data_IF_114570475755
#
_entry.id   IF_114570475755
#
_cell.length_a   1.000
_cell.length_b   1.000
_cell.length_c   1.000
_cell.angle_alpha   90.00
_cell.angle_beta   90.00
_cell.angle_gamma   90.00
#
_symmetry.space_group_name_H-M   'P 1'
#
loop_
_entity.id
_entity.type
_entity.pdbx_description
1 polymer ?
#
# COMPACT_ATOMS: atom_id res chain seq x y z
N UNK A 1 -46.37 -15.92 -15.18
CA UNK A 1 -44.87 -15.32 -16.13
C UNK A 1 -43.52 -15.03 -14.96
N UNK A 2 -42.68 -15.50 -15.46
CA UNK A 2 -41.88 -15.09 -14.45
C UNK A 2 -41.14 -13.71 -14.55
N UNK A 3 -41.68 -12.85 -13.47
CA UNK A 3 -41.20 -11.19 -13.74
C UNK A 3 -39.48 -11.27 -14.67
N UNK A 4 -39.45 -10.49 -16.15
CA UNK A 4 -38.05 -10.62 -16.39
C UNK A 4 -37.32 -9.60 -15.11
N UNK A 5 -36.27 -9.86 -15.01
CA UNK A 5 -35.89 -9.34 -13.73
C UNK A 5 -35.68 -7.86 -14.34
N UNK A 6 -35.72 -6.88 -13.44
CA UNK A 6 -35.34 -5.52 -13.56
C UNK A 6 -34.16 -4.99 -13.90
N UNK A 7 -33.62 -4.63 -15.28
CA UNK A 7 -32.24 -4.35 -15.97
C UNK A 7 -32.37 -2.87 -15.09
N UNK A 8 -31.08 -2.77 -14.37
CA UNK A 8 -30.62 -1.52 -14.03
C UNK A 8 -29.78 -0.25 -14.51
N UNK A 9 -29.45 0.17 -15.44
CA UNK A 9 -28.52 0.97 -16.23
C UNK A 9 -27.46 2.16 -15.10
N UNK A 10 -26.66 1.67 -15.00
CA UNK A 10 -25.56 2.21 -13.62
C UNK A 10 -24.47 3.00 -13.91
N UNK A 11 -24.52 4.71 -14.18
CA UNK A 11 -22.87 5.39 -14.77
C UNK A 11 -22.03 4.79 -13.61
N UNK A 12 -20.96 5.24 -13.78
CA UNK A 12 -19.90 4.84 -12.91
C UNK A 12 -19.16 6.27 -13.47
N UNK A 13 -18.62 7.31 -12.88
CA UNK A 13 -18.12 8.61 -13.03
C UNK A 13 -16.43 8.27 -11.76
N UNK A 14 -15.47 7.74 -12.85
CA UNK A 14 -14.45 7.66 -12.25
C UNK A 14 -13.07 7.51 -13.21
N UNK A 15 -12.17 7.78 -12.59
CA UNK A 15 -10.87 8.03 -13.63
C UNK A 15 -10.08 6.60 -13.50
N UNK A 16 -9.89 6.17 -14.51
CA UNK A 16 -9.54 4.77 -14.73
C UNK A 16 -7.97 5.11 -14.38
N UNK A 17 -7.05 5.83 -14.80
CA UNK A 17 -5.60 6.08 -14.72
C UNK A 17 -5.56 6.26 -12.89
N UNK A 18 -6.50 6.20 -12.23
CA UNK A 18 -6.02 6.23 -10.75
C UNK A 18 -6.08 5.02 -10.00
N UNK A 19 -5.21 4.43 -9.06
CA UNK A 19 -5.59 2.88 -8.57
C UNK A 19 -6.59 3.28 -7.68
N UNK A 20 -6.53 4.51 -6.88
CA UNK A 20 -8.06 4.47 -6.18
C UNK A 20 -9.21 4.27 -6.90
N UNK A 21 -9.67 4.73 -7.71
CA UNK A 21 -10.80 4.64 -8.43
C UNK A 21 -10.78 3.08 -9.37
N UNK A 22 -9.56 2.35 -9.70
CA UNK A 22 -9.83 1.24 -9.97
C UNK A 22 -10.17 0.69 -8.77
N UNK A 23 -9.71 0.42 -7.94
CA UNK A 23 -9.84 -0.28 -7.04
C UNK A 23 -11.61 -0.26 -6.46
N UNK A 24 -12.42 0.74 -6.33
CA UNK A 24 -13.43 1.13 -6.01
C UNK A 24 -14.67 0.61 -7.15
N UNK A 25 -13.93 0.62 -8.49
CA UNK A 25 -15.13 0.09 -9.42
C UNK A 25 -14.93 -1.76 -9.54
N UNK A 26 -13.55 -1.75 -9.09
CA UNK A 26 -13.45 -3.56 -8.58
C UNK A 26 -14.44 -3.79 -7.70
N UNK A 27 -14.40 -3.27 -6.50
CA UNK A 27 -15.30 -3.06 -5.33
C UNK A 27 -17.04 -3.64 -5.85
N UNK A 28 -17.40 -2.38 -6.64
CA UNK A 28 -18.93 -2.41 -7.14
C UNK A 28 -18.85 -3.43 -8.54
N UNK A 29 -17.87 -4.06 -8.91
CA UNK A 29 -18.10 -5.29 -9.99
C UNK A 29 -18.10 -6.75 -8.62
N UNK A 30 -17.45 -6.66 -7.54
CA UNK A 30 -17.60 -8.09 -6.63
C UNK A 30 -18.84 -7.73 -5.68
N UNK A 31 -19.63 -6.47 -6.05
CA UNK A 31 -21.25 -6.56 -5.41
C UNK A 31 -21.81 -7.11 -6.13
N UNK A 32 -21.77 -6.82 -7.22
CA UNK A 32 -22.60 -7.48 -8.45
C UNK A 32 -22.04 -8.58 -8.50
N UNK A 33 -21.47 -8.90 -8.61
CA UNK A 33 -21.13 -10.76 -8.88
C UNK A 33 -21.52 -11.54 -7.92
N UNK A 34 -21.27 -10.61 -6.74
CA UNK A 34 -22.04 -11.87 -5.18
C UNK A 34 -23.57 -11.58 -5.23
N UNK A 35 -24.32 -10.69 -5.56
CA UNK A 35 -25.20 -10.12 -5.73
C UNK A 35 -26.30 -10.79 -6.99
N UNK A 36 -27.33 -11.22 -6.85
CA UNK A 36 -28.16 -11.54 -8.13
C UNK A 36 -28.43 -9.79 -8.57
N UNK A 37 -28.33 -8.68 -8.38
CA UNK A 37 -28.67 -7.73 -8.95
C UNK A 37 -27.71 -7.62 -10.59
N UNK A 38 -29.28 -7.01 -11.04
CA UNK A 38 -28.97 -7.50 -13.01
C UNK A 38 -28.96 -5.78 -13.33
N UNK A 39 -27.71 -5.10 -12.99
CA UNK A 39 -27.19 -3.87 -13.33
C UNK A 39 -25.94 -3.64 -14.63
N UNK A 40 -26.66 -2.95 -15.86
CA UNK A 40 -25.72 -2.68 -16.71
C UNK A 40 -24.85 -1.62 -16.26
N UNK A 41 -23.70 -1.47 -16.51
CA UNK A 41 -22.59 -0.41 -15.89
C UNK A 41 -22.22 -0.07 -16.99
N UNK A 42 -22.26 1.40 -17.45
CA UNK A 42 -21.41 2.51 -17.89
C UNK A 42 -20.53 3.00 -17.35
N UNK A 43 -19.22 2.74 -18.16
CA UNK A 43 -17.94 3.58 -17.78
C UNK A 43 -17.31 4.37 -19.03
N UNK A 44 -17.23 5.34 -19.26
CA UNK A 44 -16.39 6.15 -20.16
C UNK A 44 -15.25 5.30 -20.63
N UNK A 45 -15.21 4.69 -22.54
CA UNK A 45 -13.82 4.14 -22.68
C UNK A 45 -12.64 4.57 -22.74
N UNK A 46 -12.43 5.83 -22.73
CA UNK A 46 -11.53 6.70 -22.75
C UNK A 46 -10.83 6.89 -20.97
N UNK A 47 -11.35 6.05 -20.29
CA UNK A 47 -10.86 6.17 -18.75
C UNK A 47 -10.82 7.65 -18.22
N UNK A 48 -11.44 8.47 -18.83
CA UNK A 48 -11.38 10.26 -17.99
C UNK A 48 -12.96 10.09 -17.83
N UNK A 49 -13.32 11.16 -16.48
CA UNK A 49 -14.48 11.04 -16.62
C UNK A 49 -14.80 12.55 -17.14
N UNK A 50 -15.22 12.41 -18.19
CA UNK A 50 -16.30 13.56 -18.78
C UNK A 50 -17.89 13.62 -18.12
N UNK A 51 -18.02 14.73 -17.07
CA UNK A 51 -19.84 14.95 -16.96
C UNK A 51 -20.49 15.48 -17.66
N UNK A 52 -19.90 15.87 -18.88
CA UNK A 52 -20.90 16.56 -19.62
C UNK A 52 -21.85 15.94 -20.53
N UNK A 53 -22.83 16.15 -19.97
CA UNK A 53 -24.08 15.41 -20.75
C UNK A 53 -24.70 14.31 -19.52
N UNK A 54 -24.23 14.47 -18.51
CA UNK A 54 -25.08 13.31 -17.62
C UNK A 54 -26.07 13.39 -17.36
N UNK A 55 -26.14 15.16 -16.97
CA UNK A 55 -27.60 15.74 -16.89
C UNK A 55 -28.63 15.41 -17.66
N UNK A 56 -28.75 14.46 -18.75
CA UNK A 56 -29.34 14.07 -19.62
C UNK A 56 -29.47 12.79 -20.14
N UNK A 57 -28.65 12.00 -19.01
CA UNK A 57 -28.61 10.64 -19.20
C UNK A 57 -29.66 10.02 -18.60
N UNK A 58 -30.45 8.97 -19.46
CA UNK A 58 -31.42 7.98 -19.41
C UNK A 58 -30.93 6.97 -19.05
N UNK A 59 -30.69 7.10 -17.31
CA UNK A 59 -29.84 6.27 -16.73
C UNK A 59 -30.92 5.98 -15.32
N UNK A 60 -30.54 4.79 -14.43
CA UNK A 60 -31.55 4.51 -13.14
C UNK A 60 -30.53 5.05 -11.93
N UNK A 61 -29.50 5.00 -12.02
CA UNK A 61 -28.12 5.81 -10.59
C UNK A 61 -26.68 5.93 -11.16
N UNK A 62 -26.27 6.63 -10.38
CA UNK A 62 -24.96 7.33 -10.34
C UNK A 62 -23.94 6.91 -9.35
N UNK A 63 -22.79 6.07 -9.27
CA UNK A 63 -21.91 6.25 -8.72
C UNK A 63 -20.23 7.24 -8.68
N UNK A 64 -19.97 7.95 -8.22
CA UNK A 64 -19.16 9.11 -8.94
C UNK A 64 -18.11 9.30 -7.55
N UNK A 65 -16.86 9.41 -7.89
CA UNK A 65 -15.70 10.78 -7.50
C UNK A 65 -16.17 12.02 -7.14
N UNK A 66 -16.77 12.36 -5.70
CA UNK A 66 -16.64 14.24 -5.45
C UNK A 66 -15.70 14.51 -4.95
N UNK A 67 -14.06 13.69 -4.87
CA UNK A 67 -13.29 14.59 -4.83
C UNK A 67 -13.01 15.51 -5.57
N UNK A 68 -13.49 15.04 -7.10
CA UNK A 68 -13.09 16.18 -8.34
C UNK A 68 -14.73 17.25 -8.29
N UNK A 69 -14.08 18.62 -8.31
CA UNK A 69 -15.10 19.64 -8.53
C UNK A 69 -15.87 19.53 -9.73
N UNK A 70 -15.43 18.94 -10.97
CA UNK A 70 -16.05 18.97 -12.01
C UNK A 70 -17.25 18.05 -11.82
N UNK A 71 -17.02 16.55 -11.68
CA UNK A 71 -17.78 15.79 -11.11
C UNK A 71 -18.90 16.19 -10.45
N UNK A 72 -18.53 16.96 -9.34
CA UNK A 72 -19.38 17.27 -8.24
C UNK A 72 -20.53 18.51 -8.79
N UNK A 73 -19.54 19.27 -9.46
CA UNK A 73 -20.83 20.32 -10.58
C UNK A 73 -21.56 20.04 -11.50
N UNK A 74 -21.16 18.82 -11.90
CA UNK A 74 -22.38 18.02 -13.05
C UNK A 74 -23.14 17.40 -12.64
N UNK A 75 -23.28 17.26 -11.04
CA UNK A 75 -23.99 16.10 -10.49
C UNK A 75 -25.34 16.98 -9.54
N UNK A 76 -24.67 18.27 -9.42
CA UNK A 76 -26.03 18.97 -8.83
C UNK A 76 -27.29 18.94 -8.48
N UNK A 77 -27.65 19.28 -9.92
CA UNK A 77 -29.25 19.24 -10.60
C UNK A 77 -29.62 17.81 -10.99
N UNK A 78 -29.18 17.05 -10.56
CA UNK A 78 -29.45 15.43 -11.45
C UNK A 78 -30.35 14.70 -10.60
N UNK A 79 -31.54 14.65 -10.77
CA UNK A 79 -32.53 13.47 -9.74
C UNK A 79 -32.77 12.21 -9.44
N UNK A 80 -31.41 11.59 -10.28
CA UNK A 80 -31.42 9.83 -10.63
C UNK A 80 -30.47 9.77 -8.37
N UNK A 81 -30.93 8.98 -8.18
CA UNK A 81 -30.11 8.39 -7.02
C UNK A 81 -28.51 8.43 -7.48
N UNK A 82 -27.82 9.41 -6.72
CA UNK A 82 -26.53 9.38 -6.66
C UNK A 82 -25.87 9.01 -5.49
N UNK A 83 -24.83 7.91 -5.19
CA UNK A 83 -23.73 7.69 -4.27
C UNK A 83 -22.67 8.37 -4.61
N UNK A 84 -22.36 9.10 -3.36
CA UNK A 84 -20.79 10.52 -3.64
C UNK A 84 -19.85 8.71 -2.79
N UNK A 85 -18.75 9.46 -3.57
CA UNK A 85 -17.28 8.28 -2.86
C UNK A 85 -16.11 9.60 -2.68
N UNK A 86 -15.40 9.78 -1.86
CA UNK A 86 -14.09 10.49 -1.98
C UNK A 86 -13.46 10.50 -0.26
N UNK A 87 -12.72 10.96 -0.25
CA UNK A 87 -12.20 11.54 0.68
C UNK A 87 -13.26 12.38 2.30
N UNK A 88 -12.59 11.54 3.57
CA UNK A 88 -13.14 12.18 4.57
C UNK A 88 -12.75 13.63 4.74
N UNK A 89 -13.60 14.55 5.06
CA UNK A 89 -13.27 16.02 6.13
C UNK A 89 -13.70 16.38 6.94
N UNK A 90 -12.76 17.56 7.82
CA UNK A 90 -13.32 17.80 8.98
C UNK A 90 -14.39 18.56 8.76
N UNK A 91 -14.57 19.35 8.10
CA UNK A 91 -15.32 20.64 7.77
C UNK A 91 -16.75 19.92 7.14
N UNK A 92 -17.88 19.74 7.96
CA UNK A 92 -19.28 19.42 7.72
C UNK A 92 -19.45 19.99 6.18
N UNK A 93 -18.91 21.10 6.34
CA UNK A 93 -19.37 21.60 4.69
C UNK A 93 -19.08 21.69 3.64
N UNK A 94 -18.14 20.47 3.45
CA UNK A 94 -17.35 19.90 2.39
C UNK A 94 -17.77 18.80 1.93
N UNK A 95 -19.14 18.04 2.38
CA UNK A 95 -19.60 17.13 1.83
C UNK A 95 -21.22 17.25 1.20
N UNK A 96 -21.24 16.56 0.04
CA UNK A 96 -22.22 16.83 -0.55
C UNK A 96 -23.81 16.76 0.27
N UNK A 97 -24.45 17.91 0.12
CA UNK A 97 -26.15 17.71 0.78
C UNK A 97 -26.53 16.95 0.11
N UNK A 98 -28.01 16.07 0.97
CA UNK A 98 -28.75 15.14 0.69
C UNK A 98 -28.60 13.91 -0.30
N UNK A 99 -27.17 14.05 0.12
CA UNK A 99 -26.70 12.33 -0.68
C UNK A 99 -26.03 11.98 0.17
N UNK A 100 -26.13 10.60 0.09
CA UNK A 100 -25.44 9.50 0.77
C UNK A 100 -23.66 9.56 0.66
N UNK A 101 -22.75 9.80 1.39
CA UNK A 101 -21.59 9.51 0.79
C UNK A 101 -20.50 8.88 1.51
N UNK A 102 -19.85 7.79 0.76
CA UNK A 102 -18.61 7.02 1.51
C UNK A 102 -17.19 7.71 1.46
N UNK A 103 -16.94 7.95 2.46
CA UNK A 103 -15.71 8.67 2.71
C UNK A 103 -14.70 7.51 3.25
N UNK A 104 -13.26 7.41 2.45
CA UNK A 104 -11.83 7.29 2.74
C UNK A 104 -11.74 7.68 4.44
N UNK A 105 -11.56 7.21 5.01
CA UNK A 105 -10.83 7.40 6.52
C UNK A 105 -9.55 8.20 6.68
N UNK A 106 -8.95 9.52 5.98
CA UNK A 106 -7.64 10.24 6.21
C UNK A 106 -7.33 9.94 7.80
N UNK A 107 -8.02 10.52 8.66
CA UNK A 107 -7.48 10.52 9.72
C UNK A 107 -6.61 8.90 9.85
N UNK A 108 -7.36 7.95 9.79
CA UNK A 108 -6.85 6.82 10.14
C UNK A 108 -5.77 6.09 9.61
N UNK A 109 -5.71 6.61 7.95
CA UNK A 109 -4.59 6.66 7.00
C UNK A 109 -3.64 7.39 7.41
N UNK A 110 -3.60 8.45 8.10
CA UNK A 110 -2.72 9.41 8.33
C UNK A 110 -1.59 9.07 9.49
N UNK A 111 -2.51 8.52 10.68
CA UNK A 111 -2.50 7.92 12.25
C UNK A 111 -1.78 6.55 11.50
N UNK A 112 -2.49 5.85 10.74
CA UNK A 112 -1.52 4.33 10.68
C UNK A 112 -0.41 4.30 10.11
N UNK A 113 -0.23 5.61 9.15
CA UNK A 113 1.05 6.07 8.47
C UNK A 113 2.11 6.60 9.77
N UNK A 114 2.31 7.39 10.73
CA UNK A 114 2.59 8.24 11.53
C UNK A 114 2.85 7.03 12.83
N UNK A 115 1.87 6.45 12.97
CA UNK A 115 2.53 5.15 14.25
C UNK A 115 3.34 4.17 13.44
N UNK A 116 3.23 3.75 12.53
CA UNK A 116 4.44 2.87 11.99
C UNK A 116 5.39 3.24 11.77
N UNK A 117 5.74 4.87 11.74
CA UNK A 117 7.41 5.80 11.88
C UNK A 117 7.65 5.83 13.17
N UNK A 118 6.39 6.02 13.85
CA UNK A 118 6.95 6.05 15.76
C UNK A 118 7.72 4.91 16.14
N UNK A 119 6.59 3.58 16.01
CA UNK A 119 7.14 2.21 16.28
C UNK A 119 8.43 1.99 15.73
N UNK A 120 8.78 2.67 14.58
CA UNK A 120 10.08 2.19 13.99
C UNK A 120 11.28 2.48 14.72
N UNK A 121 10.94 3.97 15.61
CA UNK A 121 11.79 4.29 16.47
C UNK A 121 12.16 6.32 16.36
N UNK A 122 11.43 6.31 14.90
CA UNK A 122 11.55 7.72 14.52
C UNK A 122 11.18 9.09 15.47
N UNK A 123 12.07 9.78 15.44
CA UNK A 123 12.25 11.12 16.96
C UNK A 123 11.67 12.23 15.57
N UNK A 124 12.16 12.57 14.35
CA UNK A 124 11.30 13.37 13.28
C UNK A 124 10.96 13.11 12.31
N UNK A 125 9.61 13.83 11.93
CA UNK A 125 8.42 13.07 11.32
C UNK A 125 8.25 14.80 10.18
N UNK A 126 8.13 14.47 9.02
CA UNK A 126 7.86 15.34 7.71
C UNK A 126 6.62 15.00 6.67
N UNK A 127 6.01 15.77 6.36
CA UNK A 127 4.98 15.07 5.13
C UNK A 127 5.16 16.18 3.92
N UNK A 128 5.38 15.05 3.24
CA UNK A 128 5.38 15.71 1.95
C UNK A 128 3.79 15.56 0.93
N UNK A 129 3.85 17.05 1.48
CA UNK A 129 2.16 17.36 0.50
C UNK A 129 1.95 17.40 -1.08
N UNK A 130 0.78 18.40 -1.41
CA UNK A 130 0.50 18.98 -2.88
C UNK A 130 0.46 20.25 -2.55
N UNK A 131 0.59 21.15 -3.44
CA UNK A 131 -0.10 22.88 -3.35
C UNK A 131 -1.70 22.65 -3.23
N UNK A 132 -1.87 23.77 -2.52
CA UNK A 132 -3.50 23.63 -2.75
C UNK A 132 -4.21 23.83 -3.95
N UNK A 133 -5.03 23.09 -3.98
CA UNK A 133 -6.00 23.37 -4.78
C UNK A 133 -7.34 22.49 -5.06
N UNK A 134 -7.92 22.88 -5.34
CA UNK A 134 -9.80 22.70 -5.52
C UNK A 134 -9.87 21.08 -5.96
N UNK A 135 -9.53 20.13 -6.47
CA UNK A 135 -9.16 18.89 -7.22
C UNK A 135 -8.22 18.24 -6.09
N UNK A 136 -7.96 18.39 -4.82
CA UNK A 136 -7.04 17.62 -4.10
C UNK A 136 -6.64 18.60 -2.63
N UNK A 137 -8.66 18.61 -2.52
CA UNK A 137 -8.55 19.01 -0.95
C UNK A 137 -8.25 17.83 0.36
N UNK A 138 -8.42 16.76 0.02
CA UNK A 138 -8.08 15.43 0.91
C UNK A 138 -6.20 15.66 1.52
N UNK A 139 -5.83 16.13 0.19
CA UNK A 139 -3.65 16.62 0.57
C UNK A 139 -4.09 17.57 1.74
N UNK A 140 -4.87 18.33 1.54
CA UNK A 140 -5.37 19.85 2.85
C UNK A 140 -5.24 19.42 4.01
N UNK A 141 -6.83 17.75 4.03
CA UNK A 141 -7.02 17.54 4.95
C UNK A 141 -5.71 16.77 5.61
N UNK A 142 -5.24 15.92 4.89
CA UNK A 142 -4.08 15.17 5.94
C UNK A 142 -2.79 16.24 6.43
N UNK A 143 -2.82 16.92 5.88
CA UNK A 143 -1.80 17.85 6.48
C UNK A 143 -2.51 18.53 7.53
N UNK A 144 -3.18 19.03 7.93
CA UNK A 144 -3.84 19.10 8.79
C UNK A 144 -3.56 17.88 9.86
N UNK A 145 -4.46 16.66 9.89
CA UNK A 145 -4.14 15.43 10.51
C UNK A 145 -3.02 15.34 11.17
N UNK A 146 -2.05 15.66 10.23
CA UNK A 146 -0.26 15.95 10.55
C UNK A 146 -0.31 16.49 11.53
N UNK A 147 -0.43 17.85 11.40
CA UNK A 147 -0.53 18.87 12.41
C UNK A 147 -0.71 18.58 13.71
N UNK A 148 -1.59 17.73 13.74
CA UNK A 148 -2.61 17.40 14.94
C UNK A 148 -1.76 16.48 15.68
N UNK A 149 -1.10 15.48 15.03
CA UNK A 149 -0.76 14.31 15.55
C UNK A 149 0.73 14.92 16.04
N UNK A 150 1.37 15.27 15.24
CA UNK A 150 2.88 16.08 15.99
C UNK A 150 2.39 16.74 17.31
N UNK A 151 1.58 17.72 16.75
CA UNK A 151 1.62 18.29 18.04
C UNK A 151 1.02 18.09 19.18
N UNK A 152 0.18 17.00 19.15
CA UNK A 152 -0.19 16.23 20.22
C UNK A 152 0.87 15.24 20.91
N UNK A 153 1.83 15.18 20.17
CA UNK A 153 3.25 14.56 21.01
C UNK A 153 4.52 15.48 20.88
N UNK A 154 4.11 16.57 20.80
CA UNK A 154 5.29 17.76 21.13
C UNK A 154 6.32 18.14 19.93
N UNK A 155 6.10 17.31 18.65
CA UNK A 155 6.99 16.96 17.92
C UNK A 155 7.26 18.60 16.68
N UNK A 156 7.68 19.07 16.62
CA UNK A 156 7.64 20.01 15.07
C UNK A 156 7.55 18.94 14.24
N UNK A 157 6.72 18.96 13.55
CA UNK A 157 6.24 18.48 12.09
C UNK A 157 6.93 18.87 11.16
N UNK A 158 7.48 18.69 9.99
CA UNK A 158 7.81 19.08 8.53
C UNK A 158 6.98 19.24 7.64
N UNK A 159 6.28 20.26 7.01
CA UNK A 159 5.66 20.28 5.65
C UNK A 159 5.83 20.38 4.60
N UNK A 160 6.18 20.07 3.26
CA UNK A 160 6.67 20.36 2.06
C UNK A 160 5.34 20.39 1.19
N UNK A 161 5.00 21.38 0.75
CA UNK A 161 3.95 21.19 -0.25
C UNK A 161 4.28 20.90 -2.36
N UNK A 162 5.78 20.98 -2.29
CA UNK A 162 6.78 21.03 -3.56
C UNK A 162 5.99 21.65 -4.40
N UNK A 163 6.14 21.42 -5.31
CA UNK A 163 5.73 22.26 -6.88
C UNK A 163 4.44 21.30 -7.43
N UNK A 164 3.78 21.49 -8.81
CA UNK A 164 2.21 21.23 -8.74
C UNK A 164 2.73 19.63 -10.03
N UNK A 165 2.21 18.52 -10.02
CA UNK A 165 2.72 17.42 -10.31
C UNK A 165 2.98 17.33 -11.82
N UNK A 166 2.52 18.76 -13.11
CA UNK A 166 2.98 19.42 -13.99
C UNK A 166 4.23 20.48 -13.91
N UNK A 167 5.22 19.79 -13.25
CA UNK A 167 6.23 20.57 -13.05
C UNK A 167 6.93 20.96 -14.36
N UNK A 168 7.74 22.29 -14.89
CA UNK A 168 8.15 22.81 -16.57
C UNK A 168 9.86 22.07 -16.57
N UNK A 169 10.13 21.93 -15.57
CA UNK A 169 11.11 21.37 -15.81
C UNK A 169 11.52 20.20 -14.52
N UNK A 170 11.81 18.90 -14.91
CA UNK A 170 11.72 17.82 -14.07
C UNK A 170 12.91 17.88 -12.46
N UNK A 171 14.06 18.27 -13.50
CA UNK A 171 15.59 18.10 -12.58
C UNK A 171 15.65 19.24 -11.45
N UNK A 172 14.70 20.40 -12.53
CA UNK A 172 14.33 21.77 -11.12
C UNK A 172 13.80 20.99 -9.69
N UNK A 173 12.39 20.25 -9.80
CA UNK A 173 11.91 20.12 -8.86
C UNK A 173 12.68 18.91 -8.29
N UNK A 174 13.28 17.70 -8.81
CA UNK A 174 14.12 16.94 -8.43
C UNK A 174 15.19 17.76 -6.76
N UNK A 175 16.39 18.65 -7.60
CA UNK A 175 17.03 19.71 -6.80
C UNK A 175 16.26 20.36 -5.79
N UNK A 176 15.05 20.92 -5.57
CA UNK A 176 14.55 21.53 -4.59
C UNK A 176 13.70 20.34 -3.64
N UNK A 177 13.27 18.76 -3.89
CA UNK A 177 12.91 18.28 -3.00
C UNK A 177 14.03 17.35 -2.41
N UNK A 178 15.71 17.30 -2.96
CA UNK A 178 17.17 16.86 -2.15
C UNK A 178 17.24 17.89 -1.27
N UNK A 179 17.18 19.50 -1.84
CA UNK A 179 17.57 20.69 -0.83
C UNK A 179 16.98 20.66 0.21
N UNK A 180 15.36 20.06 0.19
CA UNK A 180 14.34 20.24 1.34
C UNK A 180 14.31 18.74 2.38
N UNK A 181 15.10 17.30 1.96
CA UNK A 181 15.51 16.48 1.66
C UNK A 181 16.33 16.61 3.15
N UNK A 182 17.58 17.54 2.47
CA UNK A 182 18.65 17.81 3.19
C UNK A 182 18.45 18.96 4.08
N UNK A 183 17.86 19.59 4.63
CA UNK A 183 17.67 20.53 5.13
C UNK A 183 16.80 19.71 6.58
N UNK A 184 16.47 18.75 6.17
CA UNK A 184 15.53 17.80 7.62
C UNK A 184 16.23 17.01 8.38
N UNK A 185 16.23 17.21 9.78
CA UNK A 185 17.02 16.24 10.59
C UNK A 185 16.95 15.59 10.70
N UNK A 186 18.20 14.51 11.04
CA UNK A 186 18.17 12.80 10.30
C UNK A 186 19.02 12.34 12.06
N UNK A 187 17.65 10.99 11.77
CA UNK A 187 16.85 10.22 10.88
C UNK A 187 15.69 10.79 11.27
N UNK A 188 14.55 11.05 9.63
CA UNK A 188 12.97 11.43 9.58
C UNK A 188 12.61 10.44 9.04
N UNK A 189 11.48 9.91 9.56
CA UNK A 189 10.16 9.87 8.92
C UNK A 189 9.11 10.86 7.86
N UNK A 190 9.25 10.20 6.78
CA UNK A 190 8.31 10.81 6.03
C UNK A 190 7.22 10.53 5.84
N UNK A 191 5.92 10.62 5.39
CA UNK A 191 4.40 10.24 5.22
C UNK A 191 4.70 11.35 3.89
N UNK A 192 4.13 10.55 2.43
CA UNK A 192 3.84 11.31 1.45
C UNK A 192 2.15 11.31 1.07
N UNK A 193 1.42 12.25 0.89
CA UNK A 193 0.22 12.17 0.63
C UNK A 193 -0.19 11.34 -0.29
N UNK A 194 0.66 10.54 -1.68
CA UNK A 194 -0.21 9.72 -2.60
C UNK A 194 1.53 8.75 -2.60
N UNK A 195 1.55 7.67 -2.75
CA UNK A 195 2.36 6.85 -3.88
C UNK A 195 3.08 7.82 -4.57
N UNK A 196 2.66 8.24 -5.52
CA UNK A 196 3.12 8.90 -6.97
C UNK A 196 4.37 10.46 -6.06
N UNK A 197 3.93 10.65 -4.88
CA UNK A 197 4.78 11.98 -4.36
C UNK A 197 6.02 11.06 -3.59
N UNK A 198 5.31 9.68 -2.90
CA UNK A 198 6.55 8.93 -2.20
C UNK A 198 7.58 8.70 -3.27
N UNK A 199 7.31 8.03 -4.56
CA UNK A 199 8.17 7.58 -5.68
C UNK A 199 9.15 8.88 -6.12
N UNK A 200 8.83 10.19 -6.32
CA UNK A 200 9.23 11.06 -6.74
C UNK A 200 10.34 11.51 -5.87
N UNK A 201 10.22 11.62 -4.79
CA UNK A 201 10.89 11.82 -3.18
C UNK A 201 12.15 10.89 -3.20
N UNK A 202 11.48 9.70 -3.62
CA UNK A 202 12.18 8.50 -3.33
C UNK A 202 13.57 8.31 -4.61
N UNK A 203 13.12 8.85 -5.63
CA UNK A 203 14.22 9.10 -6.73
C UNK A 203 14.91 10.20 -6.45
N UNK A 204 14.43 11.21 -5.83
CA UNK A 204 15.04 12.50 -5.39
C UNK A 204 16.30 11.90 -4.48
N UNK A 205 15.88 11.14 -3.19
CA UNK A 205 16.90 10.62 -2.37
C UNK A 205 17.56 9.49 -3.01
N UNK A 206 17.77 8.62 -4.15
CA UNK A 206 18.43 7.63 -4.81
C UNK A 206 19.01 8.48 -5.27
N UNK A 207 19.37 9.31 -6.16
CA UNK A 207 19.91 10.57 -6.63
C UNK A 207 20.98 11.05 -6.48
N UNK A 208 20.49 11.83 -4.62
CA UNK A 208 21.59 12.18 -3.69
C UNK A 208 22.41 11.65 -3.01
N UNK A 209 22.22 10.57 -2.98
CA UNK A 209 22.84 9.31 -2.22
C UNK A 209 22.20 9.17 -0.90
N UNK A 210 21.31 9.61 -0.66
CA UNK A 210 20.69 9.86 0.53
C UNK A 210 19.95 8.23 1.54
N UNK A 211 20.79 7.67 2.48
CA UNK A 211 20.01 6.66 2.52
C UNK A 211 18.61 6.60 3.13
N UNK A 212 18.06 5.67 2.28
CA UNK A 212 16.66 5.13 2.81
C UNK A 212 16.74 3.80 3.26
N UNK A 213 15.83 3.14 4.10
CA UNK A 213 15.48 4.39 5.24
C UNK A 213 16.07 4.42 6.52
N UNK A 214 17.55 4.66 6.05
CA UNK A 214 18.25 4.24 7.36
C UNK A 214 18.40 6.05 7.74
N UNK A 215 18.44 7.13 6.99
CA UNK A 215 18.64 8.44 7.02
C UNK A 215 17.26 9.45 7.03
N UNK A 216 16.72 8.41 5.71
CA UNK A 216 14.82 9.09 5.59
C UNK A 216 14.14 7.76 5.55
N UNK A 217 13.27 7.69 6.27
CA UNK A 217 11.94 6.30 5.68
C UNK A 217 10.95 7.22 5.77
N UNK A 218 10.60 6.37 4.26
CA UNK A 218 9.21 7.02 3.67
C UNK A 218 8.31 6.11 3.52
N UNK A 219 6.94 6.24 3.83
CA UNK A 219 5.88 6.08 3.42
C UNK A 219 4.91 6.88 2.45
N UNK A 220 4.74 5.57 1.67
CA UNK A 220 3.15 6.64 0.85
C UNK A 220 1.79 6.23 1.34
N UNK A 221 0.97 6.73 0.79
CA UNK A 221 -0.49 6.29 1.00
C UNK A 221 -1.17 5.91 -0.52
N UNK A 222 -1.84 5.08 -1.04
CA UNK A 222 -2.48 4.18 -2.52
C UNK A 222 -1.81 3.14 -2.37
N UNK A 223 -0.71 2.44 -2.10
CA UNK A 223 -0.78 0.90 -1.98
C UNK A 223 -0.64 1.04 -3.85
N UNK A 224 -0.34 1.68 -4.61
CA UNK A 224 0.07 1.49 -6.45
C UNK A 224 1.15 0.28 -6.74
N UNK A 225 0.29 -0.33 -7.25
CA UNK A 225 1.81 -1.27 -8.07
C UNK A 225 2.30 -1.01 -8.48
N UNK A 226 2.60 0.00 -9.40
CA UNK A 226 3.51 0.80 -10.26
C UNK A 226 4.37 1.42 -9.36
N UNK A 227 3.86 2.39 -8.65
CA UNK A 227 4.69 2.98 -7.41
C UNK A 227 5.70 2.08 -6.37
N UNK A 228 5.30 0.63 -6.54
CA UNK A 228 6.41 -0.45 -5.83
C UNK A 228 7.66 -0.57 -6.65
N UNK A 229 7.41 -0.79 -8.02
CA UNK A 229 8.19 -1.61 -8.72
C UNK A 229 9.15 -0.42 -9.82
N UNK A 230 9.03 0.53 -9.89
CA UNK A 230 9.62 1.78 -10.83
C UNK A 230 11.10 2.37 -9.97
N UNK A 231 11.17 1.98 -8.69
CA UNK A 231 12.02 2.34 -7.74
C UNK A 231 13.20 1.43 -7.30
N UNK A 232 14.40 1.43 -7.34
CA UNK A 232 15.34 0.27 -6.65
C UNK A 232 15.08 -0.01 -5.64
N UNK A 233 14.12 0.99 -4.73
CA UNK A 233 13.62 0.28 -3.13
C UNK A 233 12.40 0.62 -2.83
N UNK A 234 11.86 -0.24 -3.10
CA UNK A 234 10.10 -1.15 -2.73
C UNK A 234 9.38 -0.19 -1.75
N UNK A 235 8.56 0.50 -2.18
CA UNK A 235 8.15 1.51 -1.48
C UNK A 235 6.87 0.55 -0.48
N UNK A 236 6.73 1.34 0.85
CA UNK A 236 5.95 1.24 2.00
C UNK A 236 4.57 2.07 1.70
N UNK A 237 3.12 1.75 1.81
CA UNK A 237 2.23 1.95 1.48
C UNK A 237 0.84 1.59 2.32
N UNK A 238 0.00 2.92 3.00
CA UNK A 238 -0.96 2.52 3.51
C UNK A 238 -1.71 2.03 2.37
N UNK A 239 -2.48 1.17 2.86
CA UNK A 239 -3.48 0.38 1.81
C UNK A 239 -5.02 1.02 2.26
N UNK A 240 -5.53 1.71 1.05
CA UNK A 240 -6.94 1.95 1.67
C UNK A 240 -7.94 1.44 1.48
N UNK A 241 -9.25 1.64 2.02
CA UNK A 241 -10.40 0.65 2.18
C UNK A 241 -10.90 0.84 0.71
N UNK A 242 -10.86 1.20 -0.40
CA UNK A 242 -11.48 1.15 -1.61
C UNK A 242 -12.46 0.38 -2.08
N UNK A 243 -11.68 -1.01 -2.14
CA UNK A 243 -12.64 -2.04 -2.69
C UNK A 243 -14.17 -2.24 -2.00
N UNK A 244 -13.78 -2.04 -0.02
CA UNK A 244 -14.68 -1.71 0.52
C UNK A 244 -15.87 -0.51 0.36
N UNK A 245 -15.36 0.31 -0.28
CA UNK A 245 -15.90 1.44 -0.42
C UNK A 245 -16.58 1.50 -2.11
N UNK A 246 -16.24 0.81 -2.86
CA UNK A 246 -16.89 0.29 -3.87
C UNK A 246 -18.06 -0.41 -3.65
N UNK A 247 -18.18 -1.81 -2.87
CA UNK A 247 -19.28 -2.74 -2.45
C UNK A 247 -19.99 -1.86 -1.91
N UNK A 248 -19.45 -0.86 -0.38
CA UNK A 248 -20.84 -0.17 0.11
C UNK A 248 -21.63 1.38 -0.58
N UNK A 249 -20.83 1.38 -1.57
CA UNK A 249 -21.40 2.37 -2.77
C UNK A 249 -22.67 1.30 -3.72
N UNK A 250 -22.05 0.65 -3.79
CA UNK A 250 -22.93 -0.26 -5.23
C UNK A 250 -24.17 -0.92 -3.81
N UNK A 251 -23.75 -1.10 -2.73
CA UNK A 251 -24.90 -1.62 -1.80
C UNK A 251 -26.00 -0.69 -1.60
N UNK A 252 -25.25 0.66 -0.98
CA UNK A 252 -26.44 1.75 -0.77
C UNK A 252 -27.17 2.57 -2.31
N UNK A 253 -26.64 2.18 -3.18
CA UNK A 253 -27.38 2.56 -4.47
C UNK A 253 -28.52 1.36 -4.95
N UNK A 254 -27.94 0.50 -4.64
CA UNK A 254 -29.25 -1.11 -4.40
C UNK A 254 -30.44 -0.74 -3.97
N UNK A 255 -30.09 -0.59 -2.24
CA UNK A 255 -31.37 0.00 -1.43
C UNK A 255 -31.82 1.43 -1.86
N UNK A 256 -31.10 2.38 -2.58
CA UNK A 256 -31.69 3.66 -3.15
C UNK A 256 -32.73 3.30 -4.27
N UNK A 257 -32.03 1.85 -5.40
CA UNK A 257 -32.94 2.02 -6.27
C UNK A 257 -34.43 1.00 -6.07
N UNK A 258 -34.57 0.26 -4.81
CA UNK A 258 -35.33 0.06 -4.34
C UNK A 258 -36.32 0.65 -3.33
N UNK A 259 -36.19 1.99 -3.20
CA UNK A 259 -37.02 3.16 -2.92
C UNK A 259 -36.39 3.51 -1.44
N UNK A 260 -35.40 2.85 -1.02
CA UNK A 260 -34.68 3.61 0.50
C UNK A 260 -34.29 5.35 -0.31
N UNK A 261 -33.69 5.63 0.99
CA UNK A 261 -33.37 7.02 1.37
C UNK A 261 -32.63 7.57 2.44
N UNK A 262 -31.40 7.46 1.84
CA UNK A 262 -30.00 7.65 2.85
C UNK A 262 -29.60 9.45 2.83
N UNK A 263 -30.49 10.60 3.12
CA UNK A 263 -30.33 11.83 2.88
C UNK A 263 -28.96 11.80 4.24
N UNK A 264 -27.70 12.78 3.90
CA UNK A 264 -27.05 13.06 4.76
C UNK A 264 -25.74 12.13 5.05
N UNK A 265 -26.21 10.58 4.55
CA UNK A 265 -25.28 9.58 5.39
C UNK A 265 -24.03 9.58 5.23
N UNK A 266 -23.21 9.33 5.93
CA UNK A 266 -21.76 9.03 5.71
C UNK A 266 -21.28 8.32 6.55
N UNK A 267 -20.78 7.13 5.45
CA UNK A 267 -20.38 5.95 5.75
C UNK A 267 -18.85 6.35 5.50
N UNK A 268 -17.89 5.62 6.96
CA UNK A 268 -16.11 5.96 6.77
C UNK A 268 -15.70 5.12 6.86
N UNK A 269 -15.30 4.55 5.53
CA UNK A 269 -14.56 3.33 5.35
C UNK A 269 -12.76 3.57 6.09
N UNK A 270 -12.26 2.64 7.08
CA UNK A 270 -10.95 2.76 7.37
C UNK A 270 -9.99 1.93 6.60
N UNK A 271 -8.92 2.61 6.92
CA UNK A 271 -7.87 1.55 5.62
C UNK A 271 -7.74 0.38 6.40
N UNK A 272 -7.14 -0.40 5.06
CA UNK A 272 -7.46 -2.42 5.86
C UNK A 272 -5.61 -2.67 6.16
N UNK A 273 -5.26 -1.68 6.12
CA UNK A 273 -3.58 -1.41 7.19
C UNK A 273 -2.10 -1.32 6.57
N UNK A 274 -1.10 -1.32 6.51
CA UNK A 274 -0.04 -0.96 6.04
C UNK A 274 0.68 -1.87 5.16
N UNK A 275 1.04 -1.83 3.73
CA UNK A 275 1.91 -2.95 2.94
C UNK A 275 3.67 -2.43 3.64
N UNK A 276 4.30 -3.38 4.30
CA UNK A 276 5.36 -2.87 5.04
C UNK A 276 6.52 -3.08 4.21
N UNK A 277 7.02 -2.47 3.65
CA UNK A 277 8.51 -2.49 2.24
C UNK A 277 9.49 -1.93 3.18
N UNK A 278 10.72 -2.27 1.97
CA UNK A 278 12.14 -1.30 2.39
C UNK A 278 12.46 -0.03 2.80
N UNK A 279 11.39 0.81 2.15
CA UNK A 279 11.17 2.25 2.25
C UNK A 279 11.17 2.52 3.49
N UNK A 280 10.37 2.29 4.31
CA UNK A 280 9.85 2.17 5.74
C UNK A 280 10.51 1.17 6.83
N UNK A 281 11.01 0.20 6.57
CA UNK A 281 11.38 -0.50 7.63
C UNK A 281 13.19 -0.26 8.30
N UNK A 282 12.86 1.11 8.95
CA UNK A 282 14.13 1.71 9.88
C UNK A 282 14.72 0.32 10.66
N UNK A 283 15.36 0.93 11.22
CA UNK A 283 16.24 -0.26 12.31
C UNK A 283 16.80 1.43 13.22
N UNK A 284 16.96 1.73 14.49
CA UNK A 284 17.84 2.18 15.14
C UNK A 284 19.01 1.95 15.22
N UNK A 285 19.60 2.96 14.27
CA UNK A 285 21.39 2.18 13.48
C UNK A 285 21.79 4.04 13.90
N UNK A 286 23.12 4.10 14.75
CA UNK A 286 23.96 5.34 15.22
C UNK A 286 24.50 5.69 14.16
N UNK A 287 25.48 4.93 13.43
CA UNK A 287 26.56 4.91 12.18
C UNK A 287 26.70 5.10 11.01
N UNK A 288 26.86 6.85 10.71
CA UNK A 288 26.39 7.18 9.38
C UNK A 288 27.01 6.21 8.14
N UNK A 289 27.79 5.72 8.21
CA UNK A 289 29.55 5.12 7.59
C UNK A 289 28.89 3.67 7.21
N UNK A 290 27.88 3.23 8.55
CA UNK A 290 27.25 1.62 7.93
C UNK A 290 26.07 1.58 7.68
N UNK A 291 25.11 3.34 7.70
CA UNK A 291 23.92 3.51 7.12
C UNK A 291 24.12 3.34 5.44
N UNK A 292 25.48 4.46 4.99
CA UNK A 292 25.72 4.76 4.02
C UNK A 292 25.83 3.28 3.09
N UNK A 293 26.70 2.64 3.98
CA UNK A 293 26.99 0.85 3.28
C UNK A 293 25.99 0.23 3.20
N UNK A 294 24.96 0.01 3.83
CA UNK A 294 23.91 -0.91 4.06
C UNK A 294 22.65 -0.43 2.98
N UNK A 295 22.63 0.75 2.80
CA UNK A 295 21.93 1.42 1.82
C UNK A 295 22.59 1.47 0.11
N UNK A 296 23.93 0.89 0.46
CA UNK A 296 24.28 0.96 -1.00
C UNK A 296 24.44 -1.02 -1.25
N UNK A 297 24.30 -1.57 -0.51
CA UNK A 297 24.34 -3.29 -0.28
C UNK A 297 23.16 -3.47 -0.43
N UNK A 298 21.39 -2.39 -0.09
CA UNK A 298 20.48 -2.52 -0.42
C UNK A 298 19.90 -2.78 -2.21
N UNK A 299 20.99 -1.89 -2.67
CA UNK A 299 20.77 -1.41 -4.04
C UNK A 299 21.19 -2.68 -5.17
N UNK A 300 22.21 -2.59 -4.80
CA UNK A 300 23.13 -3.51 -6.19
C UNK A 300 24.04 -4.62 -5.51
N UNK A 301 23.08 -5.19 -3.94
CA UNK A 301 23.57 -6.87 -3.86
C UNK A 301 23.51 -7.37 -4.86
N UNK A 302 22.36 -7.50 -5.46
CA UNK A 302 22.08 -8.00 -6.31
C UNK A 302 22.73 -8.55 -7.87
N UNK A 303 23.89 -7.18 -7.70
CA UNK A 303 24.22 -7.25 -8.73
C UNK A 303 25.56 -7.60 -9.13
N UNK A 304 26.11 -8.55 -7.57
CA UNK A 304 27.02 -9.27 -7.62
C UNK A 304 28.56 -8.25 -6.75
N UNK A 305 28.36 -7.39 -6.34
CA UNK A 305 29.34 -6.01 -5.57
C UNK A 305 30.03 -6.96 -4.86
N UNK A 306 31.31 -6.32 -4.59
CA UNK A 306 32.36 -7.17 -3.60
C UNK A 306 32.24 -5.83 -2.33
N UNK A 307 32.88 -6.50 -1.40
CA UNK A 307 33.26 -5.40 -0.19
C UNK A 307 33.95 -4.31 0.18
N UNK A 308 34.95 -4.05 -1.14
CA UNK A 308 35.74 -2.94 -1.71
C UNK A 308 34.98 -2.08 -2.27
N UNK A 309 34.11 -2.41 -3.02
CA UNK A 309 32.97 -1.48 -3.87
C UNK A 309 32.17 -0.92 -2.99
N UNK A 310 31.73 -1.34 -1.62
CA UNK A 310 31.23 -0.59 -0.53
C UNK A 310 31.91 0.14 0.14
N UNK A 311 33.26 -0.26 0.23
CA UNK A 311 34.24 0.78 0.95
C UNK A 311 34.34 2.16 0.39
N UNK A 312 34.15 2.05 -1.39
CA UNK A 312 34.84 2.99 -2.05
C UNK A 312 33.47 4.39 -2.09
N UNK A 313 32.02 3.24 -2.30
CA UNK A 313 30.74 4.05 -2.13
C UNK A 313 31.25 4.87 -0.91
N UNK A 314 31.28 4.27 0.26
CA UNK A 314 31.23 5.13 1.93
C UNK A 314 32.45 6.37 2.19
N UNK A 315 33.53 5.84 1.14
CA UNK A 315 34.38 6.72 1.46
C UNK A 315 35.62 6.63 2.56
N UNK A 316 35.57 5.25 2.51
CA UNK A 316 36.68 5.21 4.01
C UNK A 316 37.22 3.38 3.59
N UNK A 317 38.35 3.07 4.33
CA UNK A 317 38.88 2.01 3.94
C UNK A 317 38.08 0.61 4.61
N UNK A 318 38.54 -0.37 4.02
CA UNK A 318 37.83 -1.84 4.27
C UNK A 318 38.03 -2.06 5.67
N UNK A 319 39.02 -1.87 6.13
CA UNK A 319 39.25 -2.54 7.80
C UNK A 319 38.60 -1.97 8.64
N UNK A 320 38.34 0.11 8.04
CA UNK A 320 37.04 1.00 9.50
C UNK A 320 35.85 0.12 8.98
N UNK A 321 35.45 0.06 7.53
CA UNK A 321 34.06 -0.70 7.45
C UNK A 321 33.82 -1.77 8.03
N UNK A 322 34.76 -2.57 8.33
CA UNK A 322 34.30 -4.29 8.78
C UNK A 322 34.42 -3.58 10.01
N UNK A 323 35.15 -2.98 10.59
CA UNK A 323 35.73 -2.37 12.31
C UNK A 323 33.56 -2.16 12.92
N UNK A 324 33.65 -1.25 12.01
CA UNK A 324 32.10 -0.45 12.30
C UNK A 324 30.81 -1.35 12.09
N UNK A 325 30.92 -1.99 11.09
CA UNK A 325 30.00 -3.39 11.11
C UNK A 325 29.89 -4.58 12.09
N UNK A 326 31.32 -4.93 12.54
CA UNK A 326 31.31 -5.66 13.54
C UNK A 326 30.35 -5.32 14.76
N UNK A 327 30.91 -3.91 14.97
CA UNK A 327 30.57 -3.29 16.04
C UNK A 327 28.97 -2.97 16.30
N UNK A 328 28.48 -2.49 14.98
CA UNK A 328 27.13 -2.11 15.48
C UNK A 328 25.78 -2.96 14.53
N UNK A 329 26.51 -4.39 13.55
CA UNK A 329 25.71 -5.12 12.98
C UNK A 329 26.54 -6.95 14.35
N UNK A 330 27.36 -6.60 14.41
CA UNK A 330 27.99 -8.40 15.15
C UNK A 330 28.01 -8.77 14.28
N UNK A 331 28.15 -8.30 12.32
CA UNK A 331 27.98 -9.02 11.56
C UNK A 331 29.61 -9.05 10.79
N UNK A 332 29.85 -9.12 9.32
CA UNK A 332 30.94 -8.62 8.47
C UNK A 332 30.20 -8.02 7.44
N UNK A 333 30.88 -7.19 6.66
CA UNK A 333 30.03 -6.70 5.18
C UNK A 333 29.80 -7.54 4.07
N UNK A 334 30.55 -8.71 3.91
CA UNK A 334 30.46 -9.75 3.11
C UNK A 334 28.67 -10.48 3.97
N UNK A 335 28.90 -10.77 5.07
CA UNK A 335 27.84 -11.15 5.42
C UNK A 335 26.52 -10.92 5.58
N UNK A 336 26.87 -9.36 5.55
CA UNK A 336 25.50 -8.41 5.27
C UNK A 336 25.02 -8.60 3.50
N UNK A 337 26.08 -8.56 2.63
CA UNK A 337 25.84 -8.41 1.69
C UNK A 337 24.82 -9.83 0.94
N UNK A 338 25.67 -10.83 1.65
CA UNK A 338 24.79 -12.67 1.21
C UNK A 338 23.45 -12.10 1.76
N UNK A 339 23.26 -12.13 3.13
CA UNK A 339 21.93 -12.08 3.41
C UNK A 339 20.76 -10.95 2.51
N UNK A 340 21.70 -9.98 2.16
CA UNK A 340 20.56 -9.46 1.03
C UNK A 340 19.75 -10.34 0.20
N UNK A 341 21.05 -11.11 -0.42
CA UNK A 341 21.28 -12.04 -1.87
C UNK A 341 20.05 -12.91 -1.65
N UNK A 342 20.60 -13.45 -0.05
CA UNK A 342 19.57 -14.20 0.12
C UNK A 342 17.79 -14.37 0.28
N UNK A 343 17.73 -12.69 1.01
CA UNK A 343 16.44 -12.36 1.20
C UNK A 343 15.68 -12.34 -0.68
N UNK A 344 16.37 -11.66 -1.21
CA UNK A 344 15.58 -11.38 -2.60
C UNK A 344 15.84 -12.90 -3.24
N UNK A 345 16.71 -14.13 -3.31
CA UNK A 345 16.43 -15.29 -3.49
C UNK A 345 15.06 -15.63 -3.42
N UNK A 346 14.72 -15.68 -1.85
CA UNK A 346 13.42 -16.25 -0.88
C UNK A 346 12.60 -15.32 -1.74
N UNK A 347 12.49 -14.02 -1.86
CA UNK A 347 11.38 -13.76 -2.71
C UNK A 347 10.80 -14.05 -4.06
N UNK A 348 11.91 -14.60 -4.59
CA UNK A 348 12.04 -14.99 -6.06
C UNK A 348 11.20 -16.90 -5.97
N UNK A 349 11.95 -17.55 -4.98
CA UNK A 349 11.67 -19.00 -5.04
C UNK A 349 9.94 -18.58 -4.28
N UNK A 350 9.54 -17.84 -4.07
CA UNK A 350 8.36 -17.45 -3.70
C UNK A 350 6.75 -17.49 -4.87
N UNK A 351 7.77 -17.00 -5.54
CA UNK A 351 6.69 -17.10 -7.31
C UNK A 351 7.11 -18.11 -8.09
N UNK A 352 5.83 -18.63 -8.65
CA UNK A 352 5.41 -19.19 -9.42
C UNK A 352 6.19 -19.86 -10.36
N UNK A 353 7.51 -20.55 -10.72
CA UNK A 353 8.18 -21.06 -11.95
C UNK A 353 9.37 -20.91 -12.48
N UNK A 354 9.92 -20.05 -11.13
CA UNK A 354 11.62 -19.81 -10.84
C UNK A 354 12.09 -20.83 -11.04
N UNK A 355 13.41 -21.20 -11.65
CA UNK A 355 14.55 -21.86 -12.05
C UNK A 355 15.70 -22.03 -11.38
N UNK A 356 16.21 -22.54 -10.25
CA UNK A 356 17.71 -21.91 -9.67
C UNK A 356 18.65 -21.92 -10.12
N UNK A 357 18.53 -22.03 -11.39
CA UNK A 357 19.93 -21.14 -12.31
C UNK A 357 19.61 -19.58 -12.76
N UNK A 358 18.37 -19.41 -13.50
CA UNK A 358 18.05 -18.10 -13.09
C UNK A 358 17.91 -17.20 -11.66
N UNK A 359 17.59 -17.59 -11.01
CA UNK A 359 17.41 -17.44 -9.51
C UNK A 359 19.06 -16.81 -9.18
N UNK A 360 20.17 -18.25 -9.15
CA UNK A 360 21.32 -17.37 -8.85
C UNK A 360 22.04 -16.25 -9.74
N UNK A 361 21.45 -16.19 -10.95
CA UNK A 361 22.19 -14.93 -12.03
C UNK A 361 21.22 -13.69 -11.48
N UNK A 362 19.97 -13.81 -11.37
CA UNK A 362 19.27 -12.78 -10.79
C UNK A 362 19.68 -11.97 -9.36
N UNK A 363 20.11 -13.12 -8.32
CA UNK A 363 20.41 -12.66 -7.36
C UNK A 363 21.79 -12.29 -6.82
N UNK A 364 22.50 -12.51 -8.17
CA UNK A 364 24.22 -12.22 -8.35
C UNK A 364 24.97 -13.14 -7.18
N UNK A 365 24.39 -14.02 -7.56
CA UNK A 365 25.15 -15.56 -6.78
C UNK A 365 26.12 -15.73 -8.38
N UNK A 366 27.71 -16.11 -8.04
CA UNK A 366 28.53 -16.79 -9.03
C UNK A 366 27.81 -17.84 -10.04
N UNK A 367 27.80 -18.69 -8.76
CA UNK A 367 27.25 -20.43 -9.12
C UNK A 367 26.07 -20.62 -8.52
N UNK A 368 25.33 -21.97 -9.01
CA UNK A 368 23.84 -22.41 -8.40
C UNK A 368 24.65 -23.21 -7.38
N UNK A 369 25.84 -23.75 -7.29
CA UNK A 369 26.21 -24.50 -6.70
C UNK A 369 26.60 -23.65 -5.17
N UNK A 370 27.15 -22.23 -5.55
CA UNK A 370 27.56 -21.07 -4.75
C UNK A 370 26.31 -20.85 -3.58
N UNK A 371 24.82 -20.43 -4.64
CA UNK A 371 23.49 -20.64 -4.13
C UNK A 371 23.15 -21.74 -3.45
N UNK A 372 23.52 -22.78 -3.32
CA UNK A 372 22.78 -24.23 -2.85
C UNK A 372 23.61 -24.18 -1.63
N UNK A 373 24.77 -24.10 -1.41
CA UNK A 373 25.26 -24.33 -0.52
C UNK A 373 25.22 -22.50 0.72
N UNK A 374 25.06 -21.79 -0.24
CA UNK A 374 24.80 -20.66 1.08
C UNK A 374 23.33 -20.87 1.72
N UNK A 375 22.59 -21.48 0.65
CA UNK A 375 20.81 -21.93 1.18
C UNK A 375 21.20 -22.85 2.03
N UNK A 376 21.60 -23.66 2.12
CA UNK A 376 21.86 -24.63 3.29
C UNK A 376 22.54 -24.68 4.63
N UNK A 377 23.66 -23.80 4.21
CA UNK A 377 23.95 -23.08 5.51
C UNK A 377 22.97 -22.25 6.44
N UNK A 378 22.65 -21.35 5.99
CA UNK A 378 22.05 -20.29 6.21
C UNK A 378 20.64 -21.51 6.81
N UNK A 379 19.73 -21.58 5.96
CA UNK A 379 18.43 -21.89 6.18
C UNK A 379 18.63 -23.36 6.65
N UNK A 380 19.60 -24.38 6.34
CA UNK A 380 19.25 -25.74 6.63
C UNK A 380 18.65 -26.59 5.61
N UNK A 381 18.19 -25.83 4.30
CA UNK A 381 17.27 -26.59 3.55
C UNK A 381 18.20 -26.10 1.80
N UNK A 382 17.75 -26.73 0.99
CA UNK A 382 18.24 -26.36 -0.71
C UNK A 382 16.95 -25.36 -1.17
N UNK A 383 17.55 -24.80 -2.21
CA UNK A 383 16.18 -23.88 -2.54
C UNK A 383 14.86 -24.46 -3.17
N UNK A 384 15.14 -25.85 -3.86
CA UNK A 384 13.66 -26.67 -4.89
C UNK A 384 13.39 -27.26 -2.86
N UNK A 385 13.82 -27.61 -1.51
CA UNK A 385 13.13 -27.78 -1.05
C UNK A 385 12.52 -26.48 -0.38
N UNK A 386 13.02 -25.86 -0.19
CA UNK A 386 12.65 -23.99 0.13
C UNK A 386 11.02 -24.13 -0.67
N UNK A 387 11.17 -24.10 -1.78
CA UNK A 387 10.06 -23.99 -2.65
C UNK A 387 9.03 -24.95 -2.25
N UNK A 388 9.21 -25.96 -2.19
CA UNK A 388 8.70 -27.15 -1.86
C UNK A 388 7.54 -26.92 -0.68
N UNK A 389 8.34 -26.51 0.49
CA UNK A 389 7.85 -25.83 1.82
C UNK A 389 6.64 -25.20 1.69
N UNK A 390 7.11 -24.66 0.82
CA UNK A 390 6.29 -22.45 0.82
C UNK A 390 4.70 -23.25 0.25
N UNK A 391 5.26 -24.12 -1.21
CA UNK A 391 4.05 -24.30 -1.66
C UNK A 391 2.80 -25.48 -0.57
N UNK A 392 3.51 -26.31 -0.06
CA UNK A 392 2.54 -27.09 0.73
C UNK A 392 2.22 -26.63 1.72
N UNK A 393 2.68 -25.00 2.09
CA UNK A 393 2.21 -24.32 3.16
C UNK A 393 0.80 -22.96 2.91
N UNK A 394 1.32 -22.96 1.33
CA UNK A 394 -0.44 -22.33 0.67
C UNK A 394 -1.08 -23.35 0.43
N UNK A 395 -0.93 -24.31 0.14
CA UNK A 395 -2.46 -25.57 0.48
C UNK A 395 -2.52 -26.01 1.36
N UNK A 396 -1.84 -26.17 2.50
CA UNK A 396 -2.53 -26.31 4.10
C UNK A 396 -3.55 -25.16 4.28
N UNK A 397 -3.21 -23.52 4.24
CA UNK A 397 -3.65 -22.46 4.22
C UNK A 397 -5.03 -22.51 3.76
N UNK A 398 -4.95 -23.07 2.48
CA UNK A 398 -6.18 -22.74 1.44
C UNK A 398 -7.44 -24.07 1.62
N UNK A 399 -6.80 -24.74 2.23
CA UNK A 399 -7.49 -26.14 2.85
C UNK A 399 -8.63 -25.49 3.70
N UNK A 400 -9.94 -25.86 3.97
CA UNK A 400 -10.86 -25.29 4.49
C UNK A 400 -11.26 -26.48 5.45
N UNK A 401 -10.84 -26.24 7.12
CA UNK A 401 -10.72 -27.28 8.21
C UNK A 401 -12.35 -27.55 8.10
N UNK A 402 -12.42 -28.79 7.64
CA UNK A 402 -13.10 -29.89 7.95
C UNK A 402 -13.27 -30.57 9.02
N UNK A 403 -14.46 -30.43 9.55
CA UNK A 403 -14.57 -30.79 11.22
C UNK A 403 -14.44 -32.40 11.16
N UNK A 404 -13.04 -32.91 11.87
CA UNK A 404 -13.38 -34.20 12.02
C UNK A 404 -14.64 -34.93 13.00
N UNK A 405 -15.59 -35.31 12.37
CA UNK A 405 -17.11 -36.54 12.90
C UNK A 405 -16.59 -37.56 13.05
N UNK A 406 -16.23 -37.90 13.75
CA UNK A 406 -15.68 -39.00 14.83
C UNK A 406 -16.76 -39.57 14.79
N UNK A 407 -16.80 -41.01 14.42
CA UNK A 407 -17.67 -42.24 14.52
C UNK A 407 -18.08 -42.66 16.15
N UNK A 408 -19.12 -42.25 16.63
CA UNK A 408 -20.13 -42.80 17.56
C UNK A 408 -19.70 -44.07 17.80
N UNK A 409 -19.15 -45.06 18.83
CA UNK A 409 -19.00 -46.32 19.03
C UNK A 409 -20.38 -46.54 19.92
N UNK A 410 -21.19 -47.42 19.11
CA UNK A 410 -22.31 -48.16 19.58
C UNK A 410 -21.96 -48.43 20.93
N UNK A 411 -22.14 -48.50 22.01
CA UNK A 411 -21.49 -49.23 22.92
C UNK A 411 -23.15 -49.75 23.70
N UNK A 412 -24.20 -50.32 23.29
CA UNK A 412 -24.78 -51.50 23.82
C UNK A 412 -24.66 -52.39 24.69
N UNK A 413 -24.92 -52.13 26.04
CA UNK A 413 -24.51 -52.35 26.90
C UNK A 413 -25.34 -53.99 27.33
N UNK A 414 -25.12 -54.93 27.66
CA UNK A 414 -26.04 -55.99 29.01
C UNK A 414 -25.92 -55.44 30.74
N UNK A 415 -26.52 -54.73 31.54
CA UNK A 415 -26.59 -55.41 32.42
C UNK A 415 -28.29 -55.06 33.47
N UNK A 416 -28.61 -56.44 33.82
CA UNK A 416 -30.11 -56.16 34.84
C UNK A 416 -30.44 -57.73 35.19
N UNK A 417 -29.69 -58.44 35.98
CA UNK A 417 -30.34 -59.36 36.05
C UNK A 417 -30.65 -58.90 37.54
N UNK A 418 -32.21 -59.55 37.44
CA UNK A 418 -32.89 -59.68 38.47
C UNK A 418 -32.99 -60.52 39.66
N UNK A 419 -33.05 -59.87 40.57
CA UNK A 419 -33.08 -60.68 42.11
C UNK A 419 -33.48 -60.67 43.36
N UNK A 420 -34.68 -60.80 42.94
CA UNK A 420 -35.54 -61.53 44.45
C UNK A 420 -36.93 -61.17 44.59
N UNK A 421 -37.27 -62.52 44.74
CA UNK A 421 -38.72 -62.90 45.69
C UNK A 421 -39.91 -62.92 45.14
#
# INVERSE_FOLDING_TARGET
>A
MAKTPTVHRIALLFNGNKIFDREIISGIGEYISSTRASWDLYLEEDFRCRPQGIERWAGHGIIADFDDPVTTAALEGVQLPVVAIGGSYADPSQYPANRPYVATDNYKMVKLAYDHLIEAGLQHFALYSLPESPCNRWAQERERIFTDLTGADGITGHIYRGVGTSAQSWDAAVEQQIAWVRSLPKPVGIIAVTDARARQLLQACLFAGIAVPEQVALIGIDNDPLARVLTRIPLSSVIQGSVEMGRTAAHLLHQMLHGARFPDTRIMVPPVGINVLASSRHEVRNHPHVMQALHFIRQYACQGIKTDQVADYVGISRSSLEWYFRRELGRSVHDEILRFKLEAAKRMLEQAGSHAAEIAVSCGFTTVQYLHAVFKRELGCTPREYQEQFAAGLERSAAPSAPAVRPKKKTTGPALLTTTK
#
